data_IF_523703502837
#
_entry.id   IF_523703502837
#
_cell.length_a   1.000
_cell.length_b   1.000
_cell.length_c   1.000
_cell.angle_alpha   90.00
_cell.angle_beta   90.00
_cell.angle_gamma   90.00
#
_symmetry.space_group_name_H-M   'P 1'
#
loop_
_entity.id
_entity.type
_entity.pdbx_description
1 polymer ?
#
# COMPACT_ATOMS: atom_id res chain seq x y z
N UNK A 1 -12.47 -20.72 -34.87
CA UNK A 1 -11.18 -20.21 -34.06
C UNK A 1 -12.48 -19.70 -32.86
N UNK A 2 -11.74 -20.05 -31.75
CA UNK A 2 -12.14 -19.34 -30.03
C UNK A 2 -11.25 -19.81 -29.29
N UNK A 3 -10.18 -18.36 -29.30
CA UNK A 3 -9.31 -18.15 -28.31
C UNK A 3 -10.03 -18.19 -26.80
N UNK A 4 -10.28 -19.16 -26.17
CA UNK A 4 -10.41 -18.69 -25.06
C UNK A 4 -9.78 -18.24 -23.62
N UNK A 5 -10.10 -17.17 -23.56
CA UNK A 5 -9.61 -16.04 -22.79
C UNK A 5 -10.06 -16.35 -21.06
N UNK A 6 -9.29 -16.63 -20.61
CA UNK A 6 -9.13 -16.23 -19.46
C UNK A 6 -8.43 -16.67 -18.12
N UNK A 7 -7.48 -15.55 -17.94
CA UNK A 7 -6.46 -15.35 -16.60
C UNK A 7 -7.20 -14.81 -15.29
N UNK A 8 -8.26 -15.88 -14.85
CA UNK A 8 -8.41 -15.59 -13.51
C UNK A 8 -7.27 -15.22 -12.80
N UNK A 9 -7.29 -13.75 -12.40
CA UNK A 9 -6.10 -12.56 -12.11
C UNK A 9 -6.77 -13.08 -10.23
N UNK A 10 -6.69 -14.03 -9.44
CA UNK A 10 -7.39 -13.90 -8.05
C UNK A 10 -6.91 -12.04 -7.40
N UNK A 11 -7.44 -11.38 -7.68
CA UNK A 11 -7.44 -10.36 -6.79
C UNK A 11 -7.63 -10.91 -5.45
N UNK A 12 -6.71 -10.50 -4.60
CA UNK A 12 -7.22 -10.90 -3.23
C UNK A 12 -7.13 -9.44 -2.76
N UNK A 13 -7.96 -8.58 -3.04
CA UNK A 13 -8.78 -7.43 -2.38
C UNK A 13 -8.89 -8.03 -0.54
N UNK A 14 -7.74 -7.95 -0.31
CA UNK A 14 -7.37 -7.85 1.58
C UNK A 14 -8.37 -7.02 1.95
N UNK A 15 -10.01 -7.32 2.36
CA UNK A 15 -10.37 -6.72 3.16
C UNK A 15 -10.20 -7.70 4.54
N UNK A 16 -9.31 -7.14 5.40
CA UNK A 16 -8.86 -7.42 6.74
C UNK A 16 -9.43 -6.04 7.82
N UNK A 17 -10.89 -6.29 8.48
CA UNK A 17 -10.76 -5.52 9.50
C UNK A 17 -9.81 -5.44 10.50
N UNK A 18 -8.76 -5.86 10.56
CA UNK A 18 -7.97 -5.94 11.67
C UNK A 18 -7.37 -5.01 12.05
N UNK A 19 -7.28 -3.81 13.51
CA UNK A 19 -6.47 -2.68 13.71
C UNK A 19 -4.89 -3.20 13.05
N UNK A 20 -4.16 -3.01 12.14
CA UNK A 20 -3.82 -2.52 11.47
C UNK A 20 -2.38 -2.01 12.11
N UNK A 21 -1.26 -2.40 12.88
CA UNK A 21 -0.21 -1.63 13.00
C UNK A 21 0.14 -0.72 12.29
N UNK A 22 0.44 -1.12 11.14
CA UNK A 22 1.50 -0.85 9.92
C UNK A 22 0.00 -0.03 8.88
N UNK A 23 0.26 0.49 8.03
CA UNK A 23 -0.27 0.88 6.84
C UNK A 23 0.73 0.28 5.43
N UNK A 24 0.63 -0.35 4.37
CA UNK A 24 0.99 -1.07 3.37
C UNK A 24 0.43 -0.24 2.37
N UNK A 25 1.61 0.94 1.62
CA UNK A 25 1.04 1.76 0.65
C UNK A 25 1.25 0.78 -0.78
N UNK A 26 -0.21 0.55 -1.53
CA UNK A 26 0.00 0.58 -2.86
C UNK A 26 0.20 1.11 -4.28
N UNK A 27 0.65 0.91 -5.28
CA UNK A 27 0.72 1.35 -6.20
C UNK A 27 -0.28 1.05 -6.83
N UNK A 28 -0.50 1.84 -7.80
CA UNK A 28 -2.35 1.84 -8.94
C UNK A 28 -2.09 0.65 -9.61
N UNK A 29 -0.99 0.00 -9.54
CA UNK A 29 -1.47 -1.76 -10.24
C UNK A 29 -1.55 -2.45 -9.26
N UNK A 30 -1.41 -2.09 -7.91
CA UNK A 30 -1.88 -2.54 -6.76
C UNK A 30 -0.45 -3.63 -6.35
N UNK A 31 0.70 -3.50 -6.63
CA UNK A 31 2.15 -3.57 -5.74
C UNK A 31 2.36 -3.34 -4.99
N UNK A 32 3.27 -4.05 -4.33
CA UNK A 32 3.50 -2.48 -2.72
C UNK A 32 4.66 -1.41 -3.07
N UNK A 33 3.94 -0.63 -2.72
CA UNK A 33 4.73 0.38 -3.02
C UNK A 33 6.08 0.60 -1.68
N UNK A 34 5.42 0.77 -0.43
CA UNK A 34 6.29 0.98 0.72
C UNK A 34 5.62 1.01 2.25
N UNK A 35 5.77 0.89 3.61
CA UNK A 35 4.85 0.24 4.59
C UNK A 35 5.37 2.02 5.72
N UNK A 36 4.36 2.24 6.20
CA UNK A 36 4.30 3.40 7.48
C UNK A 36 3.77 2.72 8.87
N UNK A 37 3.60 3.60 9.66
CA UNK A 37 3.61 3.47 11.03
C UNK A 37 1.77 3.73 10.93
N UNK A 38 1.07 3.08 11.03
CA UNK A 38 -0.28 3.91 11.46
C UNK A 38 -1.11 4.48 12.49
N UNK A 39 -0.15 5.42 12.90
CA UNK A 39 -0.04 6.07 14.09
C UNK A 39 -1.59 7.18 14.22
N UNK A 40 -2.15 7.66 12.97
CA UNK A 40 -3.29 8.42 12.83
C UNK A 40 -4.76 7.70 12.47
N UNK A 41 -4.83 6.43 12.36
CA UNK A 41 -5.38 5.54 11.83
C UNK A 41 -5.80 5.58 10.77
N UNK A 42 -5.67 6.43 10.02
CA UNK A 42 -5.88 6.93 8.43
C UNK A 42 -5.36 6.38 7.26
N UNK A 43 -4.53 5.08 7.29
CA UNK A 43 -3.89 4.69 6.29
C UNK A 43 -4.56 5.21 4.97
N UNK A 44 -5.51 5.49 4.66
CA UNK A 44 -6.44 6.32 2.98
C UNK A 44 -5.56 7.60 2.99
N UNK A 45 -5.49 8.18 4.28
CA UNK A 45 -4.84 9.66 3.82
C UNK A 45 -3.26 9.65 3.74
N UNK A 46 -2.71 8.83 4.93
CA UNK A 46 -1.01 8.60 4.91
C UNK A 46 -0.61 7.74 3.45
N UNK A 47 -1.50 7.28 2.56
CA UNK A 47 -0.91 6.54 1.47
C UNK A 47 -1.43 7.25 0.40
N UNK A 48 -2.27 8.62 0.45
CA UNK A 48 -2.56 8.93 -0.57
C UNK A 48 -1.40 10.15 -1.09
N UNK A 49 -0.21 10.34 0.12
CA UNK A 49 0.97 11.35 -0.86
C UNK A 49 2.05 10.17 -0.36
N UNK A 50 2.05 8.85 0.32
CA UNK A 50 3.17 8.38 0.34
C UNK A 50 3.89 8.13 -0.49
N UNK A 51 5.29 7.91 -0.53
CA UNK A 51 6.51 7.77 -1.85
C UNK A 51 7.69 7.25 -0.62
N UNK A 52 8.26 6.12 -1.81
CA UNK A 52 9.66 5.45 -1.17
C UNK A 52 10.58 6.22 -1.08
N UNK A 53 10.52 7.39 -1.25
CA UNK A 53 11.40 8.44 -1.37
C UNK A 53 11.34 9.82 -0.57
N UNK A 54 12.23 10.80 -0.26
CA UNK A 54 11.90 12.25 0.39
C UNK A 54 11.28 12.89 -1.17
N UNK A 55 11.08 12.55 -1.65
CA UNK A 55 10.62 13.28 -3.37
C UNK A 55 9.35 12.98 -3.76
N UNK A 56 8.51 13.93 -4.37
CA UNK A 56 6.96 13.61 -4.98
C UNK A 56 7.48 13.18 -6.00
N UNK A 57 8.17 12.60 -7.10
CA UNK A 57 8.75 12.16 -8.13
C UNK A 57 8.38 10.28 -8.15
N UNK A 58 8.71 9.78 -7.31
CA UNK A 58 8.27 8.59 -6.49
C UNK A 58 7.04 7.77 -5.82
N UNK A 59 5.94 9.04 -5.58
CA UNK A 59 5.25 8.54 -5.00
C UNK A 59 4.16 7.28 -5.41
N UNK A 60 3.72 6.67 -4.42
CA UNK A 60 2.83 5.29 -4.86
C UNK A 60 1.71 5.89 -5.77
N UNK A 61 0.98 6.85 -5.70
CA UNK A 61 0.08 7.27 -6.92
C UNK A 61 -1.02 6.32 -7.30
N UNK A 62 -1.32 5.90 -5.88
CA UNK A 62 -2.59 4.78 -5.97
C UNK A 62 -3.68 5.67 -5.28
N UNK A 63 -4.01 6.80 -5.15
CA UNK A 63 -4.63 7.87 -4.59
C UNK A 63 -5.55 6.78 -3.17
N UNK A 64 -4.42 6.98 -2.40
CA UNK A 64 -4.42 6.32 -1.03
C UNK A 64 -5.40 4.85 -1.25
N UNK A 65 -4.82 4.08 -1.90
CA UNK A 65 -5.03 2.87 -1.72
C UNK A 65 -3.74 2.17 -0.76
N UNK A 66 -4.55 1.01 0.40
CA UNK A 66 -3.70 0.83 0.86
C UNK A 66 -4.35 -0.63 1.70
N UNK A 67 -2.85 -1.68 2.06
CA UNK A 67 -3.33 -3.04 2.90
C UNK A 67 -2.70 -2.72 3.80
N UNK A 68 -3.34 -4.22 4.70
CA UNK A 68 -3.20 -4.32 6.26
C UNK A 68 -1.89 -4.84 6.41
N UNK A 69 -1.04 -4.96 7.21
CA UNK A 69 0.61 -5.70 7.16
C UNK A 69 0.61 -5.75 8.82
N UNK A 70 1.22 -6.82 9.58
CA UNK A 70 1.37 -7.25 10.74
C UNK A 70 2.68 -6.33 10.97
N UNK A 71 2.81 -5.91 12.48
CA UNK A 71 4.12 -5.38 12.71
C UNK A 71 5.75 -6.25 11.93
N UNK A 72 5.44 -7.76 12.27
CA UNK A 72 6.50 -8.62 11.58
C UNK A 72 6.25 -8.77 10.38
N UNK A 73 5.80 -8.59 9.34
CA UNK A 73 6.08 -8.75 8.24
C UNK A 73 6.17 -6.76 8.04
N UNK A 74 6.26 -5.90 8.41
CA UNK A 74 6.02 -4.61 8.14
C UNK A 74 7.75 -4.48 8.11
N UNK A 75 8.64 -5.08 8.97
CA UNK A 75 10.14 -4.93 9.20
C UNK A 75 10.98 -6.10 7.93
N UNK A 76 10.01 -6.56 7.55
CA UNK A 76 10.67 -6.80 6.05
C UNK A 76 10.42 -6.17 4.50
N UNK A 77 9.73 -5.21 5.19
CA UNK A 77 9.02 -4.07 3.69
C UNK A 77 9.99 -2.92 3.55
N UNK A 78 10.56 -2.08 2.70
CA UNK A 78 10.72 -0.98 2.58
C UNK A 78 9.74 0.45 3.04
N UNK A 79 10.45 1.02 4.44
CA UNK A 79 9.23 1.85 4.99
C UNK A 79 9.59 2.93 3.76
N UNK A 80 8.90 4.00 4.00
CA UNK A 80 7.92 4.79 3.31
C UNK A 80 8.84 6.21 3.63
N UNK A 81 9.68 6.88 2.40
CA UNK A 81 10.43 8.08 3.09
C UNK A 81 9.74 9.31 3.38
N UNK A 82 10.59 9.78 4.26
CA UNK A 82 9.84 11.38 4.73
C UNK A 82 9.95 12.21 4.01
N UNK A 83 8.79 12.98 3.34
CA UNK A 83 7.97 13.81 4.65
C UNK A 83 6.77 12.91 4.52
N UNK A 84 6.60 12.55 5.42
CA UNK A 84 5.07 12.30 5.60
C UNK A 84 3.83 12.81 5.90
N UNK A 85 2.78 12.97 5.26
CA UNK A 85 2.10 14.08 5.08
C UNK A 85 0.90 13.11 6.47
N UNK A 86 0.82 13.40 7.09
CA UNK A 86 0.41 13.04 8.09
C UNK A 86 -0.61 13.65 8.06
#
# INVERSE_FOLDING_TARGET
MVRLLTIVTVLFAGVSSVAASYCQCLYTDGSHCCVIDNLVNDCTRMCTKASKDSTTANQCNAGGKWSKVSSWNANFRKKCGQPYIY
#
